data_IF_082091335483
#
_entry.id   IF_082091335483
#
_cell.length_a   1.000
_cell.length_b   1.000
_cell.length_c   1.000
_cell.angle_alpha   90.00
_cell.angle_beta   90.00
_cell.angle_gamma   90.00
#
_symmetry.space_group_name_H-M   'P 1'
#
loop_
_entity.id
_entity.type
_entity.pdbx_description
1 polymer ?
#
# COMPACT_ATOMS: atom_id res chain seq x y z
N UNK A 1 3.13 13.76 3.34
CA UNK A 1 3.36 12.63 4.86
C UNK A 1 4.70 12.66 5.10
N UNK A 2 4.71 12.61 6.49
CA UNK A 2 5.96 12.73 7.21
C UNK A 2 6.95 11.86 6.75
N UNK A 3 8.20 11.68 5.99
CA UNK A 3 8.63 10.54 5.83
C UNK A 3 10.00 10.20 6.60
N UNK A 4 9.47 10.56 8.07
CA UNK A 4 10.83 11.21 9.20
C UNK A 4 11.08 10.60 9.72
N UNK A 5 10.85 9.18 10.00
CA UNK A 5 11.19 8.46 11.69
C UNK A 5 10.94 6.94 10.96
N UNK A 6 11.29 6.39 10.05
CA UNK A 6 12.01 5.10 9.22
C UNK A 6 12.65 4.57 8.54
N UNK A 7 13.81 4.78 8.15
CA UNK A 7 14.45 4.68 6.92
C UNK A 7 14.35 3.26 6.21
N UNK A 8 13.92 2.33 7.49
CA UNK A 8 13.75 0.76 6.78
C UNK A 8 12.71 0.42 6.38
N UNK A 9 11.62 1.36 7.12
CA UNK A 9 10.00 1.13 6.60
C UNK A 9 9.80 1.91 4.82
N UNK A 10 10.68 3.09 4.81
CA UNK A 10 10.70 3.48 3.54
C UNK A 10 11.18 2.87 2.31
N UNK A 11 12.48 1.91 2.88
CA UNK A 11 13.33 1.22 2.08
C UNK A 11 12.60 -0.13 1.67
N UNK A 12 11.60 -0.42 2.12
CA UNK A 12 10.56 -1.15 2.54
C UNK A 12 9.37 -1.29 1.44
N UNK A 13 8.73 -0.13 1.44
CA UNK A 13 8.03 0.32 0.90
C UNK A 13 8.61 0.88 -0.29
N UNK A 14 9.67 0.96 -0.59
CA UNK A 14 10.12 1.32 -1.90
C UNK A 14 10.84 -0.02 -2.87
N UNK A 15 11.05 -0.69 -2.01
CA UNK A 15 11.28 -2.46 -2.17
C UNK A 15 10.31 -3.06 -2.88
N UNK A 16 9.33 -2.92 -2.30
CA UNK A 16 7.96 -3.69 -2.71
C UNK A 16 7.35 -3.05 -3.70
N UNK A 17 7.39 -1.43 -4.19
CA UNK A 17 6.80 -1.16 -4.95
C UNK A 17 7.50 -1.38 -6.46
N UNK A 18 9.02 -1.09 -6.73
CA UNK A 18 9.91 -2.27 -7.50
C UNK A 18 9.75 -3.08 -7.64
N UNK A 19 9.04 -4.03 -6.72
CA UNK A 19 8.87 -5.35 -7.36
C UNK A 19 7.19 -6.14 -7.93
N UNK A 20 6.46 -4.89 -7.95
CA UNK A 20 5.32 -5.26 -8.99
C UNK A 20 5.75 -5.28 -10.34
N UNK A 21 5.42 -6.32 -10.62
CA UNK A 21 5.18 -6.90 -12.18
C UNK A 21 4.21 -6.02 -12.47
N UNK A 22 4.65 -5.20 -13.87
CA UNK A 22 4.02 -4.50 -14.98
C UNK A 22 2.78 -5.00 -15.32
N UNK A 23 2.41 -6.07 -15.18
CA UNK A 23 1.09 -6.92 -15.28
C UNK A 23 0.16 -6.52 -14.50
N UNK A 24 0.35 -6.54 -13.13
CA UNK A 24 -0.48 -6.64 -12.08
C UNK A 24 -0.60 -4.68 -11.69
N UNK A 25 0.17 -4.09 -12.40
CA UNK A 25 0.09 -2.94 -11.70
C UNK A 25 -1.14 -1.89 -11.94
N UNK A 26 -2.19 -2.52 -13.28
CA UNK A 26 -3.38 -2.02 -13.74
C UNK A 26 -4.24 -2.13 -12.88
N UNK A 27 -4.28 -3.02 -11.87
CA UNK A 27 -5.34 -3.69 -10.89
C UNK A 27 -5.07 -3.56 -9.44
N UNK A 28 -5.19 -1.88 -8.94
CA UNK A 28 -5.08 -1.40 -7.37
C UNK A 28 -5.17 -2.23 -6.17
N UNK A 29 -5.87 -3.14 -6.37
CA UNK A 29 -6.25 -4.16 -5.54
C UNK A 29 -5.32 -5.57 -5.49
N UNK A 30 -4.94 -5.70 -6.41
CA UNK A 30 -3.87 -6.81 -7.11
C UNK A 30 -2.18 -6.38 -6.28
N UNK A 31 -2.19 -5.01 -6.71
CA UNK A 31 -1.31 -4.14 -6.36
C UNK A 31 -0.96 -4.48 -4.52
N UNK A 32 -2.16 -4.17 -4.04
CA UNK A 32 -2.26 -3.70 -2.67
C UNK A 32 -2.31 -4.95 -1.64
N UNK A 33 -2.88 -6.53 -2.24
CA UNK A 33 -2.37 -7.57 -2.18
C UNK A 33 -0.81 -7.98 -2.13
N UNK A 34 -0.43 -7.30 -3.05
CA UNK A 34 0.95 -7.90 -3.15
C UNK A 34 2.15 -7.33 -2.47
N UNK A 35 2.07 -5.66 -2.37
CA UNK A 35 2.68 -5.57 -1.45
C UNK A 35 2.83 -5.53 0.00
N UNK A 36 1.08 -5.71 0.32
CA UNK A 36 0.77 -6.29 1.42
C UNK A 36 1.28 -7.52 2.26
N UNK A 37 1.77 -8.80 1.23
CA UNK A 37 2.50 -9.61 1.09
C UNK A 37 3.87 -9.29 1.65
N UNK A 38 4.54 -8.81 0.73
CA UNK A 38 6.14 -8.27 0.20
C UNK A 38 6.25 -7.75 2.00
N UNK A 39 6.19 -6.95 2.37
CA UNK A 39 6.20 -6.27 3.67
C UNK A 39 5.82 -7.30 4.99
N UNK A 40 5.03 -7.90 4.60
CA UNK A 40 4.40 -8.95 5.59
C UNK A 40 6.18 -10.11 5.65
N UNK A 41 6.24 -10.48 5.10
CA UNK A 41 7.33 -11.42 4.80
C UNK A 41 8.89 -10.40 4.81
N UNK A 42 9.08 -9.36 4.82
CA UNK A 42 9.92 -9.03 5.12
C UNK A 42 10.71 -9.12 6.27
N UNK A 43 11.71 -9.46 6.04
CA UNK A 43 12.57 -10.23 7.60
C UNK A 43 13.36 -9.02 8.31
N UNK A 44 13.31 -8.12 7.11
CA UNK A 44 13.78 -6.61 7.83
C UNK A 44 13.38 -6.19 9.21
N UNK A 45 11.72 -6.24 8.62
CA UNK A 45 11.25 -5.22 9.67
C UNK A 45 10.94 -5.66 11.11
N UNK A 46 10.59 -5.14 12.06
CA UNK A 46 9.96 -5.76 13.22
C UNK A 46 8.58 -5.89 13.24
N UNK A 47 8.23 -6.25 14.17
CA UNK A 47 6.79 -6.77 13.79
C UNK A 47 5.71 -5.22 13.92
N UNK A 48 6.48 -4.14 14.68
CA UNK A 48 5.53 -2.72 14.68
C UNK A 48 5.84 -2.39 13.65
N UNK A 49 6.88 -1.97 13.08
CA UNK A 49 7.49 -1.71 11.30
C UNK A 49 6.42 -2.17 10.33
N UNK A 50 6.45 -3.74 10.36
CA UNK A 50 5.19 -4.37 9.36
C UNK A 50 3.72 -4.19 9.98
N UNK A 51 3.54 -3.34 11.22
CA UNK A 51 2.20 -2.57 11.11
C UNK A 51 2.29 -1.28 10.58
N UNK A 52 2.83 -0.81 11.06
CA UNK A 52 3.37 0.56 10.09
C UNK A 52 3.15 0.83 8.79
N UNK A 53 3.96 0.31 8.35
CA UNK A 53 4.36 -0.12 6.74
C UNK A 53 2.95 -0.49 6.41
N UNK A 54 2.16 -1.54 6.80
CA UNK A 54 0.70 -1.80 5.85
C UNK A 54 0.09 -0.98 6.59
N UNK A 55 0.37 -0.33 7.53
CA UNK A 55 -0.90 1.53 7.72
C UNK A 55 -0.53 2.29 6.59
N UNK A 56 0.76 2.26 6.04
CA UNK A 56 0.62 3.46 4.97
C UNK A 56 0.40 2.88 3.57
N UNK A 57 0.39 1.72 3.38
CA UNK A 57 -0.02 1.07 1.63
C UNK A 57 -1.59 1.34 1.91
N UNK A 58 -2.50 0.61 2.79
CA UNK A 58 -3.90 0.93 3.27
C UNK A 58 -4.33 2.89 3.24
N UNK A 59 -3.90 3.09 3.65
CA UNK A 59 -3.84 4.67 3.51
C UNK A 59 -3.86 5.46 2.00
N UNK A 60 -2.92 4.79 1.54
CA UNK A 60 -2.54 5.09 -0.02
C UNK A 60 -3.66 4.40 -0.99
N UNK A 61 -3.75 3.04 -0.76
CA UNK A 61 -4.86 2.62 -1.18
C UNK A 61 -6.55 3.10 -0.80
N UNK A 62 -6.88 3.60 -0.05
CA UNK A 62 -7.68 3.86 0.31
C UNK A 62 -8.08 5.36 -0.55
N UNK A 63 -6.81 6.22 -0.17
CA UNK A 63 -6.63 7.47 -1.13
C UNK A 63 -7.05 7.30 -2.69
N UNK A 64 -6.28 5.96 -3.07
CA UNK A 64 -6.27 5.81 -4.56
C UNK A 64 -8.29 5.53 -4.99
N UNK A 65 -8.66 4.77 -3.96
CA UNK A 65 -10.25 4.54 -4.42
C UNK A 65 -10.71 5.58 -4.75
N UNK A 66 -10.81 6.54 -3.50
CA UNK A 66 -11.15 7.92 -3.54
C UNK A 66 -11.17 8.75 -5.36
N UNK A 67 -9.33 8.37 -5.38
CA UNK A 67 -9.14 9.90 -6.29
C UNK A 67 -9.41 9.33 -7.35
N UNK A 68 -9.61 7.99 -7.83
CA UNK A 68 -9.82 7.24 -9.35
C UNK A 68 -11.71 6.87 -9.26
N UNK A 69 -12.16 7.03 -8.19
CA UNK A 69 -13.42 7.32 -8.01
C UNK A 69 -13.53 5.18 -7.90
N UNK A 70 -12.89 4.61 -8.06
CA UNK A 70 -12.69 2.88 -7.95
C UNK A 70 -13.35 2.63 -6.81
N UNK A 71 -14.95 2.49 -6.64
CA UNK A 71 -15.45 2.08 -5.97
C UNK A 71 -17.02 2.53 -5.69
N UNK A 72 -18.21 2.00 -4.97
CA UNK A 72 -19.68 2.24 -5.09
C UNK A 72 -19.97 3.57 -4.68
N UNK A 73 -20.17 4.00 -5.90
CA UNK A 73 -21.00 5.33 -5.86
C UNK A 73 -21.83 5.45 -5.11
N UNK A 74 -21.60 6.02 -4.41
CA UNK A 74 -22.67 6.64 -3.27
C UNK A 74 -23.41 7.81 -4.29
N UNK A 75 -24.85 6.87 -5.09
CA UNK A 75 -25.66 7.65 -5.61
C UNK A 75 -26.27 7.78 -4.24
N UNK A 76 -26.78 9.38 -3.96
CA UNK A 76 -28.29 9.78 -3.28
C UNK A 76 -29.41 9.70 -3.82
N UNK A 77 -29.75 8.84 -4.09
CA UNK A 77 -31.28 9.00 -4.56
C UNK A 77 -32.12 10.25 -3.49
N UNK A 78 -32.82 10.94 -4.03
CA UNK A 78 -33.51 12.17 -3.74
C UNK A 78 -35.14 11.66 -3.61
#
# INVERSE_FOLDING_TARGET
MSYGNNKLINDALNRSYALIDHNIRNDAQKVYEFRKQALLNDESLTDNEKSEAIGIITKTYDLNKLTFNKGTKRICEN
#
